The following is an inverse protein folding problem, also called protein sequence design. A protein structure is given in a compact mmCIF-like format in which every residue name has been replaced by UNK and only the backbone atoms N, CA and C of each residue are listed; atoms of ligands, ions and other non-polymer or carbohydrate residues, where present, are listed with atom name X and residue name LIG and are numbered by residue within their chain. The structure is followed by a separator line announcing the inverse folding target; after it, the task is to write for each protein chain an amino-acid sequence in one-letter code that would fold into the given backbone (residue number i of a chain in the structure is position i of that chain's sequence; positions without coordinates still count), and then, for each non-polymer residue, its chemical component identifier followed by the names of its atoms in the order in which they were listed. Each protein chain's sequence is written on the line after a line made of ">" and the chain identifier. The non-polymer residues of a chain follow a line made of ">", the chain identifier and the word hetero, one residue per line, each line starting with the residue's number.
data_IF_440209284944
#
_entry.id   IF_440209284944
#
_cell.length_a   1.000
_cell.length_b   1.000
_cell.length_c   1.000
_cell.angle_alpha   90.00
_cell.angle_beta   90.00
_cell.angle_gamma   90.00
#
_symmetry.space_group_name_H-M   'P 1'
#
loop_
_entity.id
_entity.type
_entity.pdbx_description
1 polymer ?
#
# COMPACT_ATOMS: atom_id res chain seq x y z
N UNK A 1 -10.10 -17.54 -8.01
CA UNK A 1 -9.87 -16.89 -6.62
C UNK A 1 -10.92 -17.56 -5.77
N UNK A 2 -12.21 -17.53 -6.26
CA UNK A 2 -13.60 -18.26 -5.47
C UNK A 2 -13.23 -19.47 -5.41
N UNK A 3 -12.32 -20.53 -6.45
CA UNK A 3 -12.13 -21.85 -5.84
C UNK A 3 -11.09 -22.17 -5.06
N UNK A 4 -10.57 -20.91 -4.88
CA UNK A 4 -9.14 -20.96 -4.06
C UNK A 4 -9.73 -21.17 -2.64
N UNK A 5 -10.48 -19.75 -2.72
CA UNK A 5 -11.58 -19.30 -1.30
C UNK A 5 -11.82 -20.76 -0.50
N UNK A 6 -13.31 -21.57 -1.91
CA UNK A 6 -13.51 -22.72 -1.25
C UNK A 6 -12.42 -23.68 -0.52
N UNK A 7 -11.22 -23.87 -1.66
CA UNK A 7 -10.65 -25.34 -0.94
C UNK A 7 -9.73 -24.41 0.44
N UNK A 8 -9.65 -23.38 0.68
CA UNK A 8 -8.82 -22.90 1.58
C UNK A 8 -9.31 -22.87 3.15
N UNK A 9 -10.91 -22.43 2.55
CA UNK A 9 -12.04 -23.08 3.50
C UNK A 9 -12.05 -24.07 4.19
N UNK A 10 -12.23 -25.02 3.15
CA UNK A 10 -11.90 -26.83 3.66
C UNK A 10 -11.08 -27.27 4.82
N UNK A 11 -9.56 -26.48 4.68
CA UNK A 11 -8.64 -26.25 5.58
C UNK A 11 -8.80 -26.21 6.86
N UNK A 12 -9.26 -26.62 8.18
CA UNK A 12 -9.40 -26.24 9.54
C UNK A 12 -8.58 -25.21 9.75
N UNK A 13 -7.15 -25.07 9.91
CA UNK A 13 -6.56 -24.22 9.96
C UNK A 13 -6.49 -22.97 9.42
N UNK A 14 -6.67 -22.90 7.98
CA UNK A 14 -6.66 -21.63 6.91
C UNK A 14 -8.28 -21.28 7.74
N UNK A 15 -9.24 -21.61 7.63
CA UNK A 15 -9.82 -21.50 8.02
C UNK A 15 -10.18 -20.40 9.67
N UNK A 16 -9.37 -20.80 10.10
CA UNK A 16 -9.45 -19.92 11.64
C UNK A 16 -8.75 -18.94 11.67
N UNK A 17 -7.29 -18.58 10.25
CA UNK A 17 -6.56 -17.44 10.16
C UNK A 17 -7.92 -16.56 9.23
N UNK A 18 -8.61 -16.81 8.42
CA UNK A 18 -9.29 -16.60 7.71
C UNK A 18 -10.59 -15.74 8.73
N UNK A 19 -10.90 -17.05 9.84
CA UNK A 19 -11.95 -15.94 10.57
C UNK A 19 -11.52 -14.86 11.50
N UNK A 20 -10.07 -15.10 11.93
CA UNK A 20 -9.76 -14.40 12.83
C UNK A 20 -9.30 -13.15 11.89
N UNK A 21 -9.18 -12.78 10.71
CA UNK A 21 -8.69 -11.71 9.95
C UNK A 21 -10.47 -11.15 9.62
N UNK A 22 -11.13 -11.63 8.99
CA UNK A 22 -12.29 -11.38 9.34
C UNK A 22 -13.03 -10.66 10.16
N UNK A 23 -12.71 -11.20 11.30
CA UNK A 23 -13.13 -10.95 12.74
C UNK A 23 -12.45 -9.27 13.19
N UNK A 24 -11.08 -9.12 12.99
CA UNK A 24 -10.20 -7.89 13.39
C UNK A 24 -10.82 -6.54 12.61
N UNK A 25 -11.41 -7.23 10.85
CA UNK A 25 -11.63 -6.31 9.96
C UNK A 25 -13.09 -5.57 10.43
N UNK A 26 -14.42 -6.42 11.37
CA UNK A 26 -15.65 -6.42 11.78
C UNK A 26 -15.07 -5.12 12.84
N UNK A 27 -13.67 -5.82 13.33
CA UNK A 27 -13.74 -4.38 14.72
C UNK A 27 -12.83 -3.24 14.55
N UNK A 28 -11.93 -3.22 13.37
CA UNK A 28 -11.56 -2.11 12.71
C UNK A 28 -13.03 -1.49 11.93
N UNK A 29 -13.89 -1.92 11.74
CA UNK A 29 -15.10 -0.82 10.93
C UNK A 29 -15.77 -0.55 11.74
N UNK A 30 -16.18 -1.34 12.85
CA UNK A 30 -17.15 -0.68 14.14
C UNK A 30 -16.50 0.02 14.81
N UNK A 31 -15.09 0.60 14.94
CA UNK A 31 -14.20 1.78 15.32
C UNK A 31 -14.09 2.62 14.66
N UNK A 32 -13.95 2.92 12.71
CA UNK A 32 -14.41 3.66 12.20
C UNK A 32 -15.99 4.44 12.21
N UNK A 33 -16.77 3.70 13.07
CA UNK A 33 -18.19 4.31 12.92
C UNK A 33 -18.57 5.03 14.74
N UNK A 34 -17.33 4.95 15.53
CA UNK A 34 -17.23 5.37 16.68
C UNK A 34 -16.63 7.59 16.18
N UNK A 35 -17.36 8.49 16.47
CA UNK A 35 -16.63 9.59 16.30
C UNK A 35 -16.21 9.89 17.72
N UNK A 36 -15.08 11.39 17.42
CA UNK A 36 -14.41 11.70 19.01
C UNK A 36 -15.29 12.58 19.16
N UNK A 37 -15.56 12.75 20.56
CA UNK A 37 -15.95 13.98 21.28
C UNK A 37 -15.46 15.24 20.73
N UNK A 38 -16.39 16.44 20.91
CA UNK A 38 -16.24 17.69 20.85
C UNK A 38 -15.82 18.14 19.22
N UNK A 39 -16.10 17.12 18.35
CA UNK A 39 -16.19 17.13 16.89
C UNK A 39 -17.80 17.13 16.57
N UNK A 40 -17.95 18.32 15.08
CA UNK A 40 -19.34 18.40 14.70
C UNK A 40 -19.24 17.63 13.23
N UNK A 41 -19.43 16.55 13.55
CA UNK A 41 -19.16 16.15 12.23
C UNK A 41 -19.93 15.87 10.99
N UNK A 42 -20.59 16.48 10.68
CA UNK A 42 -21.25 17.30 10.04
C UNK A 42 -20.76 18.22 8.86
N UNK A 43 -20.32 19.56 10.09
CA UNK A 43 -19.63 20.01 9.43
C UNK A 43 -18.36 20.15 8.84
N UNK A 44 -17.86 18.75 9.38
CA UNK A 44 -16.53 18.19 9.23
C UNK A 44 -16.55 17.52 7.79
N UNK A 45 -17.47 16.71 7.57
CA UNK A 45 -18.28 16.06 6.37
C UNK A 45 -17.97 17.10 5.27
N UNK A 46 -18.85 18.35 5.12
CA UNK A 46 -19.15 18.84 4.46
C UNK A 46 -18.14 19.70 3.72
N UNK A 47 -17.16 20.06 4.80
CA UNK A 47 -15.86 20.58 4.43
C UNK A 47 -15.01 19.56 3.74
N UNK A 48 -14.49 18.49 4.11
CA UNK A 48 -13.92 17.29 3.94
C UNK A 48 -14.57 17.12 2.10
N UNK A 49 -16.07 17.34 1.67
CA UNK A 49 -17.00 17.21 0.51
C UNK A 49 -15.86 17.91 -0.12
N UNK A 50 -16.41 19.31 0.00
CA UNK A 50 -15.51 20.16 -0.96
C UNK A 50 -14.24 20.32 -1.66
N UNK A 51 -13.03 19.02 -0.26
CA UNK A 51 -12.13 19.37 -0.66
C UNK A 51 -11.68 17.52 -1.07
N UNK A 52 -12.24 17.28 -1.66
CA UNK A 52 -12.60 15.93 -1.78
C UNK A 52 -11.85 15.32 -2.97
N UNK A 53 -11.14 16.20 -3.74
CA UNK A 53 -10.34 16.12 -4.86
C UNK A 53 -8.98 16.44 -4.18
N UNK A 54 -8.95 16.95 -3.24
CA UNK A 54 -7.63 17.21 -2.18
C UNK A 54 -6.66 16.45 -1.66
N UNK A 55 -5.79 16.00 -1.63
CA UNK A 55 -4.93 15.10 -0.26
C UNK A 55 -6.07 14.69 0.92
N UNK A 56 -6.50 15.83 1.66
CA UNK A 56 -7.05 15.10 2.47
C UNK A 56 -8.14 14.04 1.99
N UNK A 57 -9.22 14.67 0.84
CA UNK A 57 -10.31 13.74 0.01
C UNK A 57 -9.49 11.93 0.12
N UNK A 58 -8.24 11.98 -0.28
CA UNK A 58 -7.57 10.65 -0.68
C UNK A 58 -7.19 9.84 0.81
N UNK A 59 -7.03 11.10 2.00
CA UNK A 59 -6.67 10.86 3.45
C UNK A 59 -7.60 9.93 3.69
N UNK A 60 -9.02 10.21 3.26
CA UNK A 60 -10.38 10.01 3.76
C UNK A 60 -11.01 8.90 2.99
N UNK A 61 -10.27 8.10 1.71
CA UNK A 61 -10.91 7.30 1.10
C UNK A 61 -9.60 6.27 1.79
N UNK A 62 -8.57 6.20 2.16
CA UNK A 62 -7.51 5.33 3.05
C UNK A 62 -8.00 5.06 4.05
N UNK A 63 -8.73 5.76 4.92
CA UNK A 63 -9.13 5.89 6.16
C UNK A 63 -10.48 5.09 6.06
N UNK A 64 -10.68 4.96 5.15
CA UNK A 64 -12.28 4.10 4.64
C UNK A 64 -13.89 5.05 5.05
N UNK A 65 -13.61 6.58 5.21
CA UNK A 65 -14.14 7.87 5.76
C UNK A 65 -14.13 7.90 7.08
N UNK A 66 -13.69 7.40 7.66
CA UNK A 66 -13.23 7.54 9.23
C UNK A 66 -12.87 8.63 9.36
N UNK A 67 -11.99 9.56 8.27
CA UNK A 67 -11.00 11.32 8.55
C UNK A 67 -12.35 12.29 8.31
N UNK A 68 -13.14 12.30 7.38
CA UNK A 68 -14.40 12.76 7.25
C UNK A 68 -15.38 12.86 8.54
N UNK A 69 -15.37 11.89 9.53
CA UNK A 69 -16.25 11.34 10.74
C UNK A 69 -15.72 11.87 11.48
N UNK A 70 -14.23 12.70 11.56
CA UNK A 70 -13.32 12.50 12.70
C UNK A 70 -13.22 11.17 13.67
N UNK A 71 -13.76 9.87 13.75
CA UNK A 71 -13.65 8.72 14.49
C UNK A 71 -12.28 8.46 15.11
N UNK A 72 -12.57 7.87 15.76
CA UNK A 72 -11.31 7.19 16.90
C UNK A 72 -10.19 6.88 15.82
N UNK A 73 -10.63 6.16 14.41
CA UNK A 73 -9.65 5.73 13.95
C UNK A 73 -9.55 6.81 12.08
N UNK A 74 -9.04 8.21 12.64
CA UNK A 74 -9.66 8.66 11.51
C UNK A 74 -8.02 8.96 11.00
N UNK A 75 -7.07 8.80 11.86
CA UNK A 75 -5.95 8.87 11.34
C UNK A 75 -5.17 7.35 10.90
N UNK A 76 -6.10 6.22 10.69
CA UNK A 76 -5.94 5.11 10.26
C UNK A 76 -4.49 4.16 10.08
N UNK A 77 -4.14 3.92 9.22
CA UNK A 77 -2.95 3.03 9.44
C UNK A 77 -1.86 4.12 8.60
N UNK A 78 -1.76 5.20 8.68
CA UNK A 78 -0.96 6.64 7.87
C UNK A 78 0.05 6.77 8.74
N UNK A 79 0.03 6.65 9.92
CA UNK A 79 1.47 7.01 10.75
C UNK A 79 2.17 5.61 10.98
N UNK A 80 2.15 4.76 10.67
CA UNK A 80 2.97 3.20 10.54
C UNK A 80 3.55 3.15 9.53
N UNK A 81 2.58 3.69 8.38
CA UNK A 81 3.25 3.65 6.95
C UNK A 81 4.43 4.41 6.97
N UNK A 82 4.22 6.07 7.12
CA UNK A 82 4.96 6.81 7.26
C UNK A 82 6.20 6.56 8.26
N UNK A 83 6.43 6.20 9.26
CA UNK A 83 7.27 5.98 9.87
C UNK A 83 7.95 4.35 9.49
N UNK A 84 6.91 3.08 8.92
CA UNK A 84 7.58 2.11 8.32
C UNK A 84 8.67 2.35 7.30
N UNK A 85 8.48 3.41 6.09
CA UNK A 85 8.78 4.18 5.13
C UNK A 85 10.40 5.14 5.94
N UNK A 86 10.21 5.45 7.13
CA UNK A 86 10.98 5.90 7.14
C UNK A 86 11.88 5.54 8.06
N UNK A 87 12.13 4.68 8.86
CA UNK A 87 13.38 3.56 9.18
C UNK A 87 13.82 2.54 8.70
N UNK A 88 12.62 1.87 7.32
CA UNK A 88 13.23 1.15 6.31
C UNK A 88 14.54 1.98 5.58
N UNK A 89 14.58 3.67 5.44
CA UNK A 89 15.43 4.52 4.60
C UNK A 89 16.47 4.51 5.47
N UNK A 90 16.21 4.68 6.73
CA UNK A 90 17.09 4.78 8.07
C UNK A 90 18.00 3.34 7.91
N UNK A 91 17.58 2.66 7.87
CA UNK A 91 18.42 1.14 7.70
C UNK A 91 19.07 1.29 6.68
N UNK A 92 18.83 1.28 5.69
CA UNK A 92 19.96 2.03 4.49
C UNK A 92 21.22 2.77 5.06
N UNK A 93 20.69 3.96 5.23
CA UNK A 93 21.18 5.48 5.56
C UNK A 93 22.20 5.05 7.03
N UNK A 94 21.79 4.52 7.74
CA UNK A 94 22.67 4.11 9.42
C UNK A 94 23.26 2.61 9.24
N UNK A 95 24.57 2.59 9.11
CA UNK A 95 25.31 1.52 9.57
C UNK A 95 24.49 0.75 10.35
N UNK A 96 24.71 1.20 11.70
CA UNK A 96 24.05 0.69 12.89
C UNK A 96 22.88 -0.08 12.73
N UNK A 97 21.53 0.16 11.88
CA UNK A 97 20.43 -0.11 11.57
C UNK A 97 20.26 -1.12 10.70
N UNK A 98 21.35 -0.97 9.88
CA UNK A 98 21.86 -2.25 8.65
C UNK A 98 22.15 -3.39 9.21
N UNK A 99 23.59 -3.58 10.33
CA UNK A 99 23.53 -4.47 10.66
C UNK A 99 22.42 -4.83 11.60
N UNK A 100 21.84 -4.49 12.38
CA UNK A 100 20.48 -5.00 13.12
C UNK A 100 19.89 -5.70 12.61
N UNK A 101 19.61 -4.78 10.79
CA UNK A 101 18.72 -5.60 9.93
C UNK A 101 19.21 -7.05 9.73
N UNK A 102 20.62 -6.93 8.84
CA UNK A 102 21.06 -8.20 8.00
C UNK A 102 21.46 -9.21 9.09
N UNK A 103 21.82 -8.64 9.88
CA UNK A 103 23.34 -9.64 11.27
C UNK A 103 22.37 -9.98 12.27
N UNK A 104 21.63 -9.07 12.60
CA UNK A 104 20.69 -9.21 14.14
C UNK A 104 19.59 -10.43 14.01
N UNK A 105 19.47 -11.48 12.75
CA UNK A 105 18.71 -11.92 12.87
C UNK A 105 17.42 -11.85 13.26
N UNK A 106 16.12 -12.51 13.71
CA UNK A 106 15.03 -12.29 14.20
C UNK A 106 15.10 -11.54 15.49
N UNK A 107 15.86 -11.43 16.48
CA UNK A 107 15.76 -10.29 17.22
C UNK A 107 16.46 -8.86 17.02
N UNK A 108 17.03 -9.01 15.39
CA UNK A 108 17.38 -7.73 15.01
C UNK A 108 16.05 -7.35 14.41
N UNK A 109 15.41 -7.68 13.87
CA UNK A 109 13.85 -7.59 13.20
C UNK A 109 13.05 -6.81 14.42
N UNK A 110 12.88 -7.80 15.31
CA UNK A 110 11.96 -7.48 16.69
C UNK A 110 12.40 -5.86 17.31
N UNK A 111 13.75 -5.77 16.95
CA UNK A 111 14.32 -4.30 17.59
C UNK A 111 13.66 -2.92 16.44
N UNK A 112 13.93 -3.34 15.31
CA UNK A 112 13.42 -2.52 14.36
C UNK A 112 12.05 -2.18 14.28
N UNK A 113 11.36 -2.64 14.56
CA UNK A 113 9.76 -3.38 14.58
C UNK A 113 9.13 -2.43 15.76
N UNK A 114 10.14 -3.04 16.79
CA UNK A 114 9.63 -2.01 18.35
C UNK A 114 10.39 -0.21 17.70
N UNK A 115 11.18 -0.22 17.07
CA UNK A 115 11.80 1.29 16.94
C UNK A 115 10.70 1.82 15.78
N UNK A 116 10.11 1.08 14.85
CA UNK A 116 9.01 1.55 13.76
C UNK A 116 7.57 1.96 15.00
N UNK A 117 7.17 0.74 16.14
CA UNK A 117 6.29 1.40 16.91
C UNK A 117 6.55 3.10 17.51
N UNK A 118 7.38 2.76 17.82
CA UNK A 118 7.21 4.27 19.11
C UNK A 118 7.56 5.95 17.57
N UNK A 119 8.03 5.00 16.56
CA UNK A 119 8.00 6.23 15.24
C UNK A 119 6.87 6.67 15.13
N UNK A 120 5.83 5.33 15.29
CA UNK A 120 4.55 5.39 14.59
C UNK A 120 3.55 6.63 15.20
N UNK A 121 3.89 6.33 16.72
CA UNK A 121 3.38 7.00 17.87
C UNK A 121 3.89 8.45 17.81
N UNK A 122 4.86 8.61 17.57
CA UNK A 122 5.35 10.06 17.41
C UNK A 122 4.48 10.91 16.43
N UNK A 123 4.66 10.03 15.18
CA UNK A 123 3.76 10.79 14.37
C UNK A 123 2.61 10.83 14.24
N UNK A 124 2.20 9.98 14.88
CA UNK A 124 0.62 9.93 15.25
C UNK A 124 0.22 11.77 16.40
N UNK A 125 1.22 11.56 16.61
CA UNK A 125 1.05 12.84 18.17
C UNK A 125 1.24 14.42 17.03
N UNK A 126 2.16 14.09 15.99
CA UNK A 126 1.96 15.26 14.57
C UNK A 126 1.22 15.53 14.11
N UNK A 127 0.73 14.38 13.83
CA UNK A 127 -0.41 14.28 12.36
C UNK A 127 -1.89 14.47 13.16
N UNK A 128 -2.54 13.78 15.10
CA UNK A 128 -3.55 14.43 15.51
C UNK A 128 -3.50 15.55 15.66
N UNK A 129 -2.34 16.53 16.31
CA UNK A 129 -2.33 17.78 16.50
C UNK A 129 -2.35 18.44 15.45
N UNK A 130 -1.95 18.28 13.66
CA UNK A 130 -2.04 18.86 12.71
C UNK A 130 -4.13 19.09 12.85
N UNK A 131 -4.33 17.83 12.75
CA UNK A 131 -6.02 17.13 12.43
C UNK A 131 -6.80 18.63 13.86
N UNK A 132 -6.24 18.06 14.41
CA UNK A 132 -6.52 19.53 15.73
C UNK A 132 -6.88 20.35 15.56
N UNK A 133 -5.59 21.20 14.58
CA UNK A 133 -5.54 22.38 14.28
C UNK A 133 -6.32 22.84 13.15
N UNK A 134 -6.49 21.31 12.28
CA UNK A 134 -7.12 22.26 11.24
C UNK A 134 -9.04 22.46 11.50
N UNK A 135 -9.50 21.39 12.50
CA UNK A 135 -10.77 21.46 13.15
C UNK A 135 -11.12 22.46 13.82
N UNK A 136 -9.88 23.24 14.28
CA UNK A 136 -10.29 24.31 15.29
C UNK A 136 -10.03 25.56 14.45
N UNK A 137 -9.44 25.92 13.07
CA UNK A 137 -8.84 26.83 12.31
C UNK A 137 -10.31 27.04 11.58
N UNK A 138 -11.22 26.03 11.13
CA UNK A 138 -12.40 26.44 10.27
C UNK A 138 -13.62 26.09 11.42
N UNK A 139 -13.27 26.50 13.03
CA UNK A 139 -14.27 26.11 13.64
C UNK A 139 -15.78 25.13 13.96
N UNK A 140 -14.66 23.51 13.28
CA UNK A 140 -15.55 22.44 13.52
C UNK A 140 -15.55 21.93 14.85
N UNK A 141 -14.92 22.60 15.92
CA UNK A 141 -14.77 21.78 16.97
C UNK A 141 -16.02 22.71 18.03
N UNK A 142 -16.30 21.89 18.75
CA UNK A 142 -18.06 21.87 19.84
C UNK A 142 -17.54 22.94 21.02
N UNK A 143 -15.87 22.47 21.65
CA UNK A 143 -15.23 23.24 22.39
C UNK A 143 -13.60 23.10 22.04
N UNK A 144 -13.28 24.11 22.15
CA UNK A 144 -11.69 24.61 22.37
C UNK A 144 -10.81 25.11 23.35
N UNK A 145 -11.62 24.36 24.39
CA UNK A 145 -10.68 24.41 25.10
C UNK A 145 -9.53 23.52 25.50
N UNK A 146 -8.24 23.22 26.16
CA UNK A 146 -7.37 22.70 26.16
C UNK A 146 -7.59 20.99 26.40
N UNK A 147 -8.30 20.44 27.60
CA UNK A 147 -9.40 19.64 27.83
C UNK A 147 -9.54 18.90 26.23
N UNK A 148 -10.30 19.75 25.90
CA UNK A 148 -10.85 19.05 24.15
C UNK A 148 -9.73 18.53 23.42
N UNK A 149 -9.05 19.60 23.33
CA UNK A 149 -7.69 19.45 22.25
C UNK A 149 -7.14 17.96 22.73
N UNK A 150 -6.87 18.01 24.18
CA UNK A 150 -5.83 16.76 24.56
C UNK A 150 -6.76 15.19 24.58
N UNK A 151 -8.06 15.31 24.77
CA UNK A 151 -9.12 14.17 24.26
C UNK A 151 -9.05 13.81 23.11
N UNK A 152 -8.92 15.32 21.95
CA UNK A 152 -9.31 14.66 20.95
C UNK A 152 -8.04 14.01 20.01
N UNK A 153 -6.47 14.54 20.55
CA UNK A 153 -5.52 14.27 20.40
C UNK A 153 -4.94 12.86 20.60
N UNK A 154 -5.19 12.52 21.85
CA UNK A 154 -4.85 11.00 22.40
C UNK A 154 -5.98 9.90 21.96
N UNK A 155 -7.47 10.51 21.75
CA UNK A 155 -8.18 9.45 21.04
C UNK A 155 -7.64 8.99 19.39
N UNK A 156 -7.01 10.02 19.03
CA UNK A 156 -6.13 10.13 17.49
C UNK A 156 -5.21 9.01 17.49
N UNK A 157 -4.47 9.51 18.54
CA UNK A 157 -3.17 8.79 18.85
C UNK A 157 -3.54 7.38 19.41
N UNK A 158 -4.34 6.48 20.63
CA UNK A 158 -5.00 5.96 21.05
C UNK A 158 -5.16 4.75 19.50
N UNK A 159 -6.18 5.17 19.02
CA UNK A 159 -6.89 5.04 17.43
C UNK A 159 -6.16 4.36 16.41
N UNK A 160 -5.07 4.97 16.24
CA UNK A 160 -4.04 4.79 15.49
C UNK A 160 -2.82 3.48 15.66
N UNK A 161 -2.44 3.85 17.09
CA UNK A 161 -1.67 3.04 17.79
C UNK A 161 -2.34 1.09 17.48
N UNK A 162 -4.11 1.14 17.71
CA UNK A 162 -4.66 0.22 17.87
C UNK A 162 -4.85 -0.64 16.37
N UNK A 163 -4.83 0.26 15.51
CA UNK A 163 -4.89 0.00 13.84
C UNK A 163 -4.05 -0.58 13.66
N UNK A 164 -2.55 0.27 13.96
CA UNK A 164 -1.11 -0.56 13.91
C UNK A 164 -0.82 -2.24 14.09
N UNK A 165 -1.72 -2.46 16.13
CA UNK A 165 -1.59 -3.43 16.59
C UNK A 165 -2.23 -4.41 16.00
N UNK A 166 -3.83 -3.99 15.18
CA UNK A 166 -4.55 -5.16 14.56
C UNK A 166 -3.95 -5.35 12.97
N UNK A 167 -3.00 -4.70 12.29
CA UNK A 167 -2.84 -5.16 11.62
C UNK A 167 -1.63 -5.70 11.15
N UNK A 168 -0.79 -5.66 13.01
CA UNK A 168 0.53 -6.83 12.90
C UNK A 168 -0.24 -8.10 13.35
N UNK A 169 -1.05 -8.16 14.38
CA UNK A 169 -2.09 -9.04 14.33
C UNK A 169 -2.59 -10.18 12.96
N UNK A 170 -3.08 -9.52 12.12
CA UNK A 170 -3.41 -9.84 11.08
C UNK A 170 -2.10 -10.61 10.39
N UNK A 171 -1.24 -9.98 10.53
CA UNK A 171 0.41 -10.50 9.81
C UNK A 171 0.62 -11.35 10.27
N UNK A 172 0.58 -11.69 11.86
CA UNK A 172 1.18 -12.89 12.67
C UNK A 172 0.11 -14.21 12.81
N UNK A 173 -1.21 -13.50 13.03
CA UNK A 173 -2.01 -14.99 12.58
C UNK A 173 -3.25 -14.95 12.19
N UNK A 174 -3.00 -14.15 10.97
CA UNK A 174 -4.13 -13.93 9.81
C UNK A 174 -3.17 -14.73 8.53
N UNK A 175 -4.08 -14.07 7.92
CA UNK A 175 -2.99 -14.05 6.03
C UNK A 175 -2.47 -12.98 5.62
N UNK A 176 -2.09 -13.22 4.77
CA UNK A 176 -1.11 -12.17 3.68
C UNK A 176 -0.38 -11.00 5.03
N UNK A 177 -0.51 -9.60 4.07
CA UNK A 177 0.23 -8.75 4.73
C UNK A 177 -1.48 -7.11 5.67
N UNK A 178 -1.10 -7.97 6.98
CA UNK A 178 -1.84 -7.57 7.88
C UNK A 178 -2.48 -5.48 7.56
N UNK A 179 -1.42 -4.44 7.40
CA UNK A 179 -1.73 -3.45 6.98
C UNK A 179 -2.07 -3.05 5.65
N UNK A 180 -1.90 -4.17 4.64
CA UNK A 180 -2.65 -4.15 3.09
C UNK A 180 -3.76 -4.15 3.36
N UNK A 181 -4.00 -5.55 4.04
CA UNK A 181 -5.88 -5.81 4.65
C UNK A 181 -6.58 -5.10 5.13
N UNK A 182 -5.74 -3.96 6.10
CA UNK A 182 -6.63 -3.25 6.76
C UNK A 182 -6.78 -2.04 5.68
N UNK A 183 -6.08 -1.60 4.93
CA UNK A 183 -6.24 -0.58 3.83
C UNK A 183 -6.99 -0.91 2.61
N UNK A 184 -7.35 -2.06 2.21
CA UNK A 184 -8.19 -2.80 1.43
C UNK A 184 -9.67 -2.56 1.46
N UNK A 185 -9.56 -3.50 3.20
CA UNK A 185 -11.16 -3.24 3.73
C UNK A 185 -11.72 -1.70 4.10
N UNK A 186 -10.54 -0.67 4.01
CA UNK A 186 -11.19 0.83 4.05
C UNK A 186 -11.38 1.65 2.74
N UNK A 187 -10.76 0.94 2.21
CA UNK A 187 -11.12 1.18 0.68
C UNK A 187 -12.51 0.78 -0.32
N UNK A 188 -12.13 -0.75 -0.04
CA UNK A 188 -13.36 -1.26 -0.44
C UNK A 188 -14.89 -0.74 0.30
N UNK A 189 -14.60 -0.50 1.87
CA UNK A 189 -16.15 -0.11 2.51
C UNK A 189 -16.63 1.63 1.56
N UNK A 190 -15.71 2.33 1.06
CA UNK A 190 -16.51 3.15 0.51
C UNK A 190 -16.80 3.02 -0.75
N UNK A 191 -16.72 1.75 -1.67
CA UNK A 191 -17.49 1.67 -2.98
C UNK A 191 -19.14 1.71 -2.70
N UNK A 192 -19.72 1.65 -2.06
CA UNK A 192 -21.52 1.25 -2.12
C UNK A 192 -21.27 3.23 -2.02
N UNK A 193 -20.98 3.50 -1.64
CA UNK A 193 -21.22 5.37 -1.54
C UNK A 193 -20.89 6.24 -2.48
N UNK A 194 -19.95 5.42 -3.09
CA UNK A 194 -19.34 5.96 -4.43
C UNK A 194 -20.39 5.73 -5.80
N UNK A 195 -21.07 4.54 -5.51
CA UNK A 195 -22.21 4.08 -6.44
C UNK A 195 -23.39 4.91 -6.00
N UNK A 196 -23.39 5.11 -4.85
CA UNK A 196 -24.29 6.29 -4.30
C UNK A 196 -24.43 7.41 -4.61
N UNK A 197 -23.18 8.01 -5.08
CA UNK A 197 -22.67 9.17 -5.31
C UNK A 197 -23.12 9.31 -7.05
N UNK A 198 -22.59 8.38 -7.52
CA UNK A 198 -22.53 8.30 -9.27
C UNK A 198 -24.31 8.17 -9.64
N UNK A 199 -24.73 7.59 -8.93
CA UNK A 199 -26.40 7.76 -8.90
C UNK A 199 -27.37 8.77 -8.63
N UNK A 200 -27.05 9.49 -7.69
CA UNK A 200 -27.59 10.90 -7.19
C UNK A 200 -27.03 11.89 -8.43
N UNK A 201 -25.80 11.71 -8.48
CA UNK A 201 -24.87 12.40 -9.96
C UNK A 201 -26.01 12.56 -11.34
N UNK A 202 -26.54 11.12 -11.57
CA UNK A 202 -27.28 10.61 -12.77
C UNK A 202 -28.39 11.08 -12.72
N UNK A 203 -29.28 11.34 -11.66
CA UNK A 203 -30.77 11.77 -11.33
C UNK A 203 -30.70 13.31 -11.04
N UNK A 204 -29.41 14.14 -10.78
CA UNK A 204 -29.52 15.18 -10.89
C UNK A 204 -29.07 15.72 -12.19
N UNK A 205 -28.66 14.86 -13.08
CA UNK A 205 -28.38 15.75 -14.48
C UNK A 205 -27.39 16.04 -14.68
N UNK A 206 -26.56 16.06 -13.65
CA UNK A 206 -24.80 16.59 -13.55
C UNK A 206 -24.34 16.00 -14.05
N UNK A 207 -23.86 14.37 -14.18
CA UNK A 207 -23.59 12.93 -14.86
C UNK A 207 -24.59 12.72 -16.43
N UNK A 208 -24.16 12.73 -17.08
CA UNK A 208 -24.81 12.09 -18.59
C UNK A 208 -24.61 10.35 -18.38
N UNK A 209 -25.16 9.93 -18.57
CA UNK A 209 -25.17 8.26 -18.57
C UNK A 209 -24.51 7.68 -19.34
N UNK A 210 -23.83 8.27 -20.18
CA UNK A 210 -22.77 7.40 -20.98
C UNK A 210 -21.72 7.90 -20.43
N UNK A 211 -21.24 8.96 -19.48
CA UNK A 211 -20.16 9.23 -18.76
C UNK A 211 -19.92 8.13 -17.46
N UNK A 212 -21.25 7.57 -17.01
CA UNK A 212 -21.12 6.49 -16.09
C UNK A 212 -20.58 4.96 -16.22
N UNK A 213 -21.50 5.06 -17.58
CA UNK A 213 -20.92 3.67 -18.19
C UNK A 213 -19.22 3.29 -18.88
N UNK A 214 -18.44 4.97 -19.26
CA UNK A 214 -17.46 4.84 -19.47
C UNK A 214 -16.50 4.91 -18.24
N UNK A 215 -16.97 5.62 -16.82
CA UNK A 215 -16.32 5.28 -15.76
C UNK A 215 -16.43 4.04 -15.23
N UNK A 216 -17.25 3.28 -15.20
CA UNK A 216 -17.12 2.05 -14.87
C UNK A 216 -16.13 0.85 -15.79
N UNK A 217 -16.83 1.12 -17.41
CA UNK A 217 -15.79 0.64 -18.28
C UNK A 217 -14.40 0.45 -18.13
N UNK A 218 -14.09 1.41 -17.18
CA UNK A 218 -12.45 2.17 -17.17
C UNK A 218 -12.37 1.57 -16.25
N UNK A 219 -12.67 1.51 -15.13
CA UNK A 219 -12.56 0.81 -13.80
C UNK A 219 -12.41 -0.89 -14.42
N UNK A 220 -12.92 -1.50 -14.98
CA UNK A 220 -13.03 -2.95 -15.03
C UNK A 220 -11.75 -2.93 -15.76
N UNK A 221 -11.29 -1.89 -17.04
CA UNK A 221 -10.42 -2.09 -18.07
C UNK A 221 -8.87 -1.93 -17.08
N UNK A 222 -8.99 -1.34 -16.05
CA UNK A 222 -7.97 -1.05 -15.43
C UNK A 222 -7.66 -2.72 -14.09
N UNK A 223 -8.79 -2.78 -13.74
CA UNK A 223 -8.36 -4.26 -13.06
C UNK A 223 -8.21 -5.58 -13.55
N UNK A 224 -8.57 -5.23 -15.11
CA UNK A 224 -8.06 -6.72 -16.08
C UNK A 224 -6.67 -6.08 -16.78
N UNK A 225 -6.24 -5.04 -16.79
CA UNK A 225 -4.51 -4.50 -17.05
C UNK A 225 -3.81 -4.63 -15.82
N UNK A 226 -4.28 -4.60 -14.63
CA UNK A 226 -3.30 -4.76 -13.04
C UNK A 226 -3.42 -6.31 -12.95
N UNK A 227 -4.35 -7.14 -13.47
CA UNK A 227 -4.65 -8.55 -13.00
C UNK A 227 -3.46 -8.90 -13.97
N UNK A 228 -3.33 -8.56 -15.25
CA UNK A 228 -2.70 -9.21 -15.94
C UNK A 228 -1.15 -8.71 -16.31
N UNK A 229 -0.62 -7.61 -15.91
CA UNK A 229 0.67 -7.24 -15.60
C UNK A 229 0.71 -8.01 -14.07
N UNK A 230 -0.01 -7.77 -13.17
CA UNK A 230 0.81 -8.23 -11.54
C UNK A 230 1.02 -10.11 -12.19
N UNK A 231 0.14 -10.48 -13.06
CA UNK A 231 0.57 -12.03 -13.16
C UNK A 231 1.48 -12.50 -14.24
N UNK A 232 1.70 -11.88 -14.58
CA UNK A 232 3.18 -11.68 -15.89
C UNK A 232 4.44 -11.78 -15.22
N UNK A 233 5.20 -12.94 -16.00
CA UNK A 233 6.55 -12.74 -15.73
C UNK A 233 7.22 -13.35 -16.24
N UNK A 234 8.90 -13.20 -16.16
CA UNK A 234 10.39 -13.33 -17.32
C UNK A 234 11.03 -14.30 -16.75
N UNK A 235 10.72 -15.94 -16.94
CA UNK A 235 11.59 -17.07 -16.85
C UNK A 235 12.72 -16.94 -17.49
N UNK A 236 14.12 -17.02 -16.57
CA UNK A 236 15.25 -17.20 -16.82
C UNK A 236 15.04 -18.87 -16.65
N UNK A 237 15.77 -18.94 -18.36
CA UNK A 237 16.01 -20.66 -18.12
C UNK A 237 17.15 -21.22 -17.26
N UNK A 238 17.40 -22.11 -16.03
CA UNK A 238 18.20 -22.66 -15.31
C UNK A 238 18.44 -24.17 -15.33
N UNK A 239 19.18 -24.49 -15.58
CA UNK A 239 20.54 -26.06 -16.12
C UNK A 239 20.85 -26.32 -14.81
N UNK A 240 20.40 -27.64 -14.42
CA UNK A 240 21.57 -28.13 -13.12
C UNK A 240 22.54 -29.17 -13.83
N UNK A 241 23.53 -29.27 -13.26
CA UNK A 241 24.72 -30.53 -13.43
C UNK A 241 23.97 -31.82 -13.46
N UNK A 242 24.20 -32.47 -14.15
CA UNK A 242 23.73 -33.67 -13.76
C UNK A 242 24.85 -34.46 -12.94
N UNK A 243 24.14 -35.15 -12.05
CA UNK A 243 24.89 -36.13 -10.83
C UNK A 243 25.16 -37.23 -11.15
N UNK A 244 26.02 -37.78 -11.16
CA UNK A 244 26.27 -39.83 -11.58
C UNK A 244 25.93 -40.04 -9.66
N UNK A 245 25.90 -41.03 -9.26
CA UNK A 245 25.82 -41.59 -8.11
C UNK A 245 25.63 -43.36 -8.48
N UNK A 246 26.89 -43.89 -8.33
CA UNK A 246 26.66 -44.72 -9.13
C UNK A 246 26.77 -44.98 -10.16
N UNK A 247 25.82 -46.50 -10.27
CA UNK A 247 25.13 -46.27 -12.06
C UNK A 247 23.93 -45.63 -12.34
N UNK A 248 23.32 -45.01 -11.19
CA UNK A 248 22.10 -43.74 -11.72
C UNK A 248 22.48 -42.59 -11.78
N UNK A 249 21.72 -42.04 -13.08
CA UNK A 249 21.83 -40.34 -12.98
C UNK A 249 21.06 -40.00 -12.23
N UNK A 250 21.02 -39.22 -11.53
CA UNK A 250 20.43 -37.90 -10.76
C UNK A 250 20.45 -36.64 -11.48
N UNK A 251 19.36 -35.95 -11.49
CA UNK A 251 19.86 -34.48 -11.96
C UNK A 251 19.17 -34.45 -13.24
N UNK A 252 19.48 -32.79 -13.84
CA UNK A 252 19.22 -32.60 -15.33
C UNK A 252 17.78 -32.29 -15.71
N UNK A 253 17.15 -31.83 -14.18
CA UNK A 253 16.27 -30.83 -14.53
C UNK A 253 16.49 -29.59 -14.93
N UNK A 254 15.74 -29.50 -16.30
CA UNK A 254 15.34 -27.99 -16.40
C UNK A 254 14.38 -27.38 -15.58
N UNK A 255 15.37 -26.21 -14.78
CA UNK A 255 14.53 -25.28 -14.32
C UNK A 255 14.14 -24.02 -14.07
N UNK A 256 13.26 -23.12 -14.06
CA UNK A 256 13.37 -21.78 -14.50
C UNK A 256 13.04 -20.63 -13.44
N UNK A 257 13.63 -19.71 -13.15
CA UNK A 257 14.23 -18.53 -12.36
C UNK A 257 12.93 -17.50 -12.60
N UNK A 258 11.74 -17.44 -12.56
CA UNK A 258 10.67 -16.68 -12.74
C UNK A 258 10.67 -15.22 -11.65
N UNK A 259 10.91 -14.56 -12.85
CA UNK A 259 10.96 -12.94 -11.76
C UNK A 259 9.49 -12.49 -12.38
N UNK A 260 8.77 -11.38 -11.40
CA UNK A 260 7.10 -11.09 -11.64
C UNK A 260 8.03 -9.80 -12.65
N UNK A 261 6.79 -9.09 -13.03
CA UNK A 261 7.09 -8.41 -13.82
C UNK A 261 7.01 -6.48 -12.82
N UNK A 262 6.17 -6.81 -12.04
CA UNK A 262 6.17 -6.47 -10.87
C UNK A 262 6.21 -7.29 -9.48
N UNK A 263 7.38 -6.86 -9.31
CA UNK A 263 8.62 -7.85 -8.29
C UNK A 263 7.81 -6.92 -6.47
N UNK A 264 7.72 -5.56 -6.64
CA UNK A 264 7.99 -4.55 -5.68
C UNK A 264 6.34 -4.40 -5.02
N UNK A 265 5.38 -5.22 -5.93
CA UNK A 265 3.61 -5.13 -5.14
C UNK A 265 3.10 -3.67 -5.68
N UNK A 266 2.78 -3.39 -4.38
CA UNK A 266 1.65 -2.27 -4.10
C UNK A 266 2.35 -1.39 -3.61
N UNK A 267 3.29 -1.69 -2.76
CA UNK A 267 4.21 -1.09 -1.57
C UNK A 267 4.94 0.22 -2.07
N UNK A 268 5.61 0.40 -3.66
CA UNK A 268 6.37 1.42 -3.92
C UNK A 268 4.94 2.71 -4.18
N UNK A 269 3.80 2.00 -4.85
CA UNK A 269 2.71 3.38 -4.72
C UNK A 269 2.64 3.49 -3.41
N UNK A 270 2.26 3.07 -2.48
CA UNK A 270 1.69 3.64 -1.16
C UNK A 270 2.51 4.31 -0.53
N UNK A 271 3.81 4.01 -0.55
CA UNK A 271 5.46 4.79 -0.30
C UNK A 271 5.06 6.29 -0.92
N UNK A 272 4.92 5.98 -2.19
CA UNK A 272 5.40 7.23 -3.35
C UNK A 272 4.27 7.78 -2.62
N UNK A 273 2.99 7.52 -2.59
CA UNK A 273 1.97 8.73 -2.17
C UNK A 273 1.74 8.94 -1.16
N UNK A 274 2.66 7.84 0.13
CA UNK A 274 2.97 9.34 1.80
C UNK A 274 3.49 9.89 1.70
N UNK A 275 4.84 9.48 1.10
CA UNK A 275 5.78 11.12 0.69
C UNK A 275 5.06 12.12 0.13
N UNK A 276 4.61 11.61 -1.23
CA UNK A 276 4.07 12.70 -2.18
C UNK A 276 2.82 13.75 -1.52
N UNK A 277 1.98 12.99 -0.34
CA UNK A 277 1.37 13.93 0.36
C UNK A 277 1.70 14.74 1.65
N UNK A 278 2.62 14.09 2.25
CA UNK A 278 3.51 14.90 3.04
C UNK A 278 3.41 16.60 3.42
N UNK A 279 4.07 17.18 1.93
CA UNK A 279 3.85 18.57 1.99
C UNK A 279 2.47 19.20 1.64
N UNK A 280 1.70 18.73 1.24
CA UNK A 280 0.36 19.13 0.85
C UNK A 280 -0.86 18.82 1.95
N UNK A 281 -0.02 18.20 3.15
CA UNK A 281 -0.64 17.79 4.21
C UNK A 281 -0.28 18.92 5.25
N UNK A 282 1.01 19.12 5.73
CA UNK A 282 1.69 20.07 6.18
C UNK A 282 0.63 21.60 5.63
N UNK A 283 0.83 21.90 4.75
CA UNK A 283 0.30 22.58 4.16
C UNK A 283 -1.45 23.29 4.38
N UNK A 284 -2.32 22.06 4.57
CA UNK A 284 -2.74 22.61 4.82
C UNK A 284 -3.61 22.41 6.17
N UNK A 285 -2.57 22.20 6.86
CA UNK A 285 -2.52 22.44 8.81
C UNK A 285 -2.10 24.13 9.24
N UNK A 286 -1.62 24.77 7.90
CA UNK A 286 -1.14 25.87 8.06
C UNK A 286 -2.59 26.98 7.23
N UNK A 287 -2.55 28.18 7.94
CA UNK A 287 -3.33 29.40 7.47
C UNK A 287 -2.69 29.24 5.62
N UNK A 288 -4.03 29.72 5.19
CA UNK A 288 -4.01 29.58 3.92
C UNK A 288 -3.25 30.93 3.61
N UNK A 289 -2.20 30.86 2.89
CA UNK A 289 -0.73 31.65 2.64
C UNK A 289 -1.62 33.04 1.41
N UNK A 290 -1.65 34.06 2.00
CA UNK A 290 -1.71 35.15 0.71
C UNK A 290 -1.55 35.39 -0.39
N UNK A 291 -2.18 35.21 -1.56
CA UNK A 291 -2.02 35.78 -2.79
C UNK A 291 -1.06 36.40 -3.03
N UNK A 292 -0.40 35.62 -3.72
CA UNK A 292 0.92 36.56 -4.55
C UNK A 292 2.17 36.17 -3.50
N UNK A 293 2.30 35.19 -2.29
CA UNK A 293 3.51 35.16 -1.72
C UNK A 293 3.88 33.70 -1.99
N UNK A 294 5.34 33.97 -2.02
CA UNK A 294 5.79 32.55 -2.38
C UNK A 294 5.52 31.06 -1.96
N UNK A 295 5.15 31.25 -0.69
CA UNK A 295 4.08 30.06 -0.04
C UNK A 295 2.83 29.72 -1.09
N UNK A 296 1.86 31.12 -1.49
CA UNK A 296 0.81 30.40 -1.92
C UNK A 296 1.55 29.75 -3.61
N UNK A 297 2.81 30.37 -4.06
CA UNK A 297 2.88 29.21 -5.70
C UNK A 297 3.05 28.04 -5.33
N UNK A 298 3.96 27.95 -4.00
CA UNK A 298 3.99 26.46 -3.61
C UNK A 298 3.56 25.55 -3.24
N UNK A 299 2.38 26.15 -2.51
CA UNK A 299 1.17 25.50 -2.05
C UNK A 299 0.23 24.86 -3.11
N UNK A 300 0.12 25.70 -4.28
CA UNK A 300 -0.69 25.47 -5.75
C UNK A 300 0.25 24.48 -6.41
N UNK A 301 1.36 24.70 -6.19
CA UNK A 301 2.72 23.66 -6.87
C UNK A 301 2.41 22.49 -6.77
N UNK A 302 2.16 22.00 -5.28
CA UNK A 302 2.04 20.72 -4.46
C UNK A 302 0.65 20.58 -4.44
N UNK A 303 -0.17 21.07 -4.90
CA UNK A 303 -1.95 20.25 -5.11
C UNK A 303 -1.79 19.11 -5.73
N UNK A 304 -2.73 18.29 -5.58
CA UNK A 304 -2.48 17.04 -6.23
C UNK A 304 -3.36 17.17 -7.60
N UNK A 305 -3.81 18.61 -7.66
CA UNK A 305 -4.32 18.48 -9.21
C UNK A 305 -3.47 19.44 -10.28
N UNK A 306 -2.25 19.60 -9.77
CA UNK A 306 -1.03 20.54 -10.33
C UNK A 306 0.05 19.33 -11.12
N UNK A 307 0.72 19.66 -12.44
CA UNK A 307 1.09 18.76 -12.97
C UNK A 307 2.56 18.34 -12.75
N UNK A 308 2.79 19.58 -12.23
CA UNK A 308 3.78 19.23 -10.91
C UNK A 308 4.16 18.14 -9.90
N UNK A 309 2.68 18.46 -9.43
CA UNK A 309 2.48 16.89 -8.60
C UNK A 309 2.49 15.52 -9.21
N UNK A 310 1.80 15.80 -10.29
CA UNK A 310 2.20 14.35 -10.87
C UNK A 310 3.28 13.99 -11.90
N UNK A 311 3.96 14.60 -11.96
CA UNK A 311 5.45 14.13 -12.24
C UNK A 311 6.18 13.85 -11.34
N UNK A 312 6.34 14.91 -9.95
CA UNK A 312 6.97 14.67 -8.64
C UNK A 312 5.84 13.11 -7.96
N UNK A 313 5.42 13.00 -8.11
CA UNK A 313 4.64 11.48 -7.79
C UNK A 313 4.93 10.43 -8.59
N UNK A 314 5.09 10.49 -9.83
CA UNK A 314 5.39 9.49 -11.05
C UNK A 314 6.67 9.11 -10.39
N UNK A 315 7.99 10.32 -10.55
CA UNK A 315 9.35 10.13 -10.09
C UNK A 315 9.01 8.96 -8.84
N UNK A 316 8.72 9.38 -7.89
CA UNK A 316 9.01 8.61 -6.80
C UNK A 316 8.47 7.35 -6.91
N UNK A 317 7.35 7.52 -7.62
CA UNK A 317 6.63 5.95 -7.67
C UNK A 317 8.17 5.04 -8.38
N UNK A 318 9.14 5.75 -9.59
CA UNK A 318 9.75 4.94 -10.21
C UNK A 318 11.00 5.11 -9.28
N UNK A 319 11.32 5.47 -8.67
CA UNK A 319 12.62 6.06 -7.14
C UNK A 319 12.05 4.52 -6.52
N UNK A 320 10.65 4.50 -5.76
CA UNK A 320 10.75 3.53 -4.87
C UNK A 320 10.51 1.66 -5.58
N UNK A 321 10.16 2.04 -6.76
CA UNK A 321 9.85 0.51 -7.80
C UNK A 321 11.43 -0.06 -7.45
N UNK A 322 12.52 1.03 -8.14
CA UNK A 322 13.89 0.65 -8.11
C UNK A 322 14.47 0.18 -6.44
N UNK A 323 13.95 1.28 -5.54
CA UNK A 323 14.50 1.15 -4.30
C UNK A 323 14.05 -0.69 -3.25
N UNK A 324 12.76 -0.89 -3.77
CA UNK A 324 12.20 -1.72 -3.32
C UNK A 324 12.90 -3.25 -4.24
N UNK A 325 12.59 -3.25 -5.20
CA UNK A 325 13.70 -4.47 -5.62
C UNK A 325 15.26 -4.48 -5.53
N UNK A 326 15.42 -3.56 -5.36
CA UNK A 326 17.12 -3.95 -4.65
C UNK A 326 17.18 -5.07 -3.57
N UNK A 327 15.83 -4.26 -2.40
CA UNK A 327 16.01 -4.82 -1.50
C UNK A 327 15.47 -6.12 -1.52
N UNK A 328 14.27 -6.45 -1.90
CA UNK A 328 13.78 -7.69 -1.86
C UNK A 328 14.54 -8.75 -2.93
N UNK A 329 15.17 -8.42 -4.28
CA UNK A 329 16.07 -9.08 -5.09
C UNK A 329 17.40 -9.11 -5.03
N UNK A 330 18.46 -9.92 -4.20
CA UNK A 330 20.09 -9.64 -4.36
C UNK A 330 20.01 -10.72 -5.09
N UNK A 331 20.89 -10.23 -6.58
CA UNK A 331 21.34 -10.76 -7.49
C UNK A 331 22.69 -11.77 -7.14
N UNK A 332 23.46 -11.16 -6.24
CA UNK A 332 24.72 -11.70 -6.01
C UNK A 332 24.18 -12.84 -5.28
N UNK A 333 23.61 -12.70 -4.08
CA UNK A 333 22.79 -13.88 -3.15
C UNK A 333 22.47 -15.16 -3.92
N UNK A 334 21.36 -14.42 -5.01
CA UNK A 334 21.01 -15.44 -6.21
C UNK A 334 22.17 -16.23 -6.85
N UNK A 335 22.35 -15.79 -7.31
CA UNK A 335 24.17 -15.82 -8.08
C UNK A 335 24.90 -17.68 -7.15
N UNK A 336 25.04 -17.08 -6.15
CA UNK A 336 26.10 -17.69 -4.91
C UNK A 336 24.87 -18.97 -4.99
N UNK A 337 23.55 -19.08 -4.92
CA UNK A 337 22.68 -20.00 -4.41
C UNK A 337 22.56 -21.23 -5.55
N UNK A 338 22.82 -20.52 -6.48
CA UNK A 338 22.62 -21.36 -7.79
C UNK A 338 23.73 -22.54 -8.32
N UNK A 339 25.10 -21.25 -7.89
CA UNK A 339 26.53 -22.15 -8.38
C UNK A 339 26.55 -23.32 -7.02
N UNK A 340 26.07 -22.59 -5.36
CA UNK A 340 25.82 -23.97 -4.23
C UNK A 340 25.48 -25.07 -4.86
N UNK A 341 23.82 -25.15 -5.55
CA UNK A 341 23.23 -26.13 -6.00
C UNK A 341 23.61 -26.48 -7.14
N UNK A 342 24.87 -26.63 -7.95
CA UNK A 342 25.12 -26.57 -9.08
C UNK A 342 24.30 -26.23 -10.42
N UNK A 343 23.62 -25.41 -10.18
CA UNK A 343 22.82 -24.68 -11.36
C UNK A 343 23.57 -23.44 -11.90
N UNK A 344 23.36 -23.70 -13.38
CA UNK A 344 23.87 -22.21 -14.14
C UNK A 344 22.50 -21.82 -15.26
N UNK A 345 23.01 -20.93 -15.59
CA UNK A 345 22.33 -19.66 -16.27
C UNK A 345 22.99 -20.54 -17.92
N UNK A 346 22.17 -21.28 -19.24
CA UNK A 346 23.04 -21.23 -20.39
C UNK A 346 23.32 -19.80 -21.08
N UNK A 347 24.99 -20.20 -21.51
CA UNK A 347 25.40 -19.03 -22.09
C UNK A 347 26.30 -17.87 -20.66
N UNK A 348 26.40 -18.28 -19.58
CA UNK A 348 26.78 -17.53 -18.74
C UNK A 348 27.74 -18.36 -17.51
N UNK A 349 28.81 -18.29 -17.44
CA UNK A 349 29.77 -18.70 -15.95
C UNK A 349 29.02 -18.33 -14.89
N UNK A 350 28.64 -19.38 -14.12
CA UNK A 350 28.66 -19.36 -12.54
C UNK A 350 29.24 -18.31 -11.98
N UNK A 351 28.83 -17.79 -11.03
CA UNK A 351 29.59 -16.35 -9.76
C UNK A 351 29.13 -15.39 -10.75
N UNK A 352 29.96 -14.18 -10.17
CA UNK A 352 29.70 -12.73 -10.81
C UNK A 352 28.77 -12.53 -12.24
N UNK A 353 29.43 -13.28 -13.40
CA UNK A 353 28.56 -12.83 -14.64
C UNK A 353 27.10 -13.55 -14.65
N UNK A 354 26.66 -14.32 -13.76
CA UNK A 354 25.32 -14.57 -13.90
C UNK A 354 24.63 -13.88 -13.14
N UNK A 355 25.51 -13.19 -11.94
CA UNK A 355 24.99 -12.19 -11.11
C UNK A 355 24.46 -10.85 -11.63
N UNK A 356 25.48 -10.63 -12.42
CA UNK A 356 25.85 -8.95 -13.40
C UNK A 356 24.48 -9.52 -14.71
N UNK A 357 24.32 -10.88 -15.40
CA UNK A 357 23.29 -11.13 -16.26
C UNK A 357 21.68 -11.12 -15.32
N UNK A 358 21.50 -11.35 -14.07
CA UNK A 358 19.98 -11.14 -13.50
C UNK A 358 20.19 -9.64 -12.92
N UNK A 359 21.08 -8.73 -12.33
CA UNK A 359 21.09 -7.85 -12.48
C UNK A 359 19.95 -6.46 -13.54
N UNK A 360 21.08 -7.31 -14.83
CA UNK A 360 20.50 -6.51 -16.01
C UNK A 360 19.11 -6.81 -16.08
N UNK A 361 18.83 -8.11 -15.96
CA UNK A 361 17.29 -8.41 -16.50
C UNK A 361 16.79 -7.71 -15.38
N UNK A 362 16.62 -7.87 -13.67
CA UNK A 362 16.02 -7.57 -13.09
C UNK A 362 15.60 -5.56 -13.39
N UNK A 363 16.81 -4.60 -13.44
CA UNK A 363 16.71 -3.63 -14.04
C UNK A 363 16.03 -3.14 -15.01
N UNK A 364 15.67 -4.34 -16.19
CA UNK A 364 14.90 -4.20 -17.18
C UNK A 364 13.26 -3.67 -17.16
N UNK A 365 12.98 -5.34 -15.97
CA UNK A 365 11.90 -5.10 -15.15
C UNK A 365 11.14 -4.75 -14.98
N UNK A 366 12.30 -4.02 -14.01
CA UNK A 366 11.91 -2.89 -12.71
C UNK A 366 11.25 -1.70 -13.36
N UNK A 367 11.87 -1.51 -14.46
CA UNK A 367 11.79 -0.20 -15.38
C UNK A 367 10.09 -0.09 -15.81
N UNK A 368 10.19 -1.34 -16.54
CA UNK A 368 8.80 -1.52 -16.96
C UNK A 368 7.80 -1.43 -16.18
N UNK A 369 7.58 -2.38 -14.85
CA UNK A 369 7.31 -2.63 -13.72
C UNK A 369 6.80 -1.21 -12.94
N UNK A 370 7.83 -0.21 -13.25
CA UNK A 370 8.09 1.39 -12.06
C UNK A 370 7.13 2.24 -13.24
N UNK A 371 6.92 2.32 -14.80
CA UNK A 371 6.01 3.06 -15.58
C UNK A 371 4.92 2.50 -15.40
N UNK A 372 5.04 1.17 -15.95
CA UNK A 372 3.42 0.62 -15.82
C UNK A 372 2.72 1.29 -14.45
N UNK A 373 3.50 0.75 -13.19
CA UNK A 373 2.79 1.27 -12.23
C UNK A 373 2.43 3.05 -11.58
N UNK A 374 3.29 3.70 -12.33
CA UNK A 374 3.21 5.45 -12.37
C UNK A 374 2.23 5.89 -13.50
N UNK A 375 2.03 5.23 -14.21
CA UNK A 375 0.79 5.11 -15.82
C UNK A 375 -0.38 5.27 -15.13
N UNK A 376 -0.26 4.04 -14.40
CA UNK A 376 -1.56 3.36 -14.07
C UNK A 376 -2.07 4.43 -12.57
N UNK A 377 -1.32 4.82 -11.67
CA UNK A 377 -1.59 5.82 -10.92
C UNK A 377 -1.88 7.09 -11.16
N UNK A 378 -1.36 7.70 -12.10
CA UNK A 378 -1.66 9.02 -12.38
C UNK A 378 -2.95 9.12 -13.41
N UNK A 379 -3.27 7.86 -14.59
CA UNK A 379 -4.19 8.25 -15.33
C UNK A 379 -5.51 8.69 -15.21
N UNK A 380 -5.41 8.22 -13.89
CA UNK A 380 -7.23 8.40 -13.51
C UNK A 380 -7.22 10.45 -12.73
N UNK A 381 -6.35 10.36 -12.00
CA UNK A 381 -5.36 11.98 -11.98
C UNK A 381 -5.94 12.86 -12.74
N UNK A 382 -5.44 12.80 -14.21
CA UNK A 382 -5.78 12.95 -15.37
C UNK A 382 -6.87 13.46 -15.53
N UNK A 383 -7.51 12.03 -15.91
CA UNK A 383 -9.13 12.13 -16.12
C UNK A 383 -9.90 12.99 -15.33
N UNK A 384 -9.91 13.10 -14.28
CA UNK A 384 -10.46 13.58 -12.73
C UNK A 384 -10.05 15.29 -13.39
N UNK A 385 -8.97 15.14 -13.58
CA UNK A 385 -8.58 17.14 -14.06
C UNK A 385 -9.64 17.35 -15.07
N UNK A 386 -9.14 16.36 -15.98
CA UNK A 386 -10.25 16.95 -17.65
C UNK A 386 -11.80 16.86 -17.35
N UNK A 387 -12.21 15.60 -16.98
CA UNK A 387 -14.01 15.50 -17.02
C UNK A 387 -14.25 16.27 -15.48
N UNK A 388 -13.24 16.62 -14.85
CA UNK A 388 -14.13 17.70 -13.92
C UNK A 388 -14.53 17.02 -12.58
N UNK A 389 -15.17 15.65 -12.59
CA UNK A 389 -15.62 14.82 -11.52
C UNK A 389 -15.00 14.57 -10.38
N UNK A 390 -15.35 14.81 -9.58
CA UNK A 390 -14.66 14.36 -8.42
C UNK A 390 -14.44 12.91 -8.24
N UNK A 391 -15.37 12.35 -8.05
CA UNK A 391 -15.67 10.76 -8.14
C UNK A 391 -14.94 9.93 -8.65
N UNK A 392 -14.37 10.85 -9.97
CA UNK A 392 -13.15 10.06 -10.69
C UNK A 392 -11.41 9.90 -10.61
N UNK A 393 -11.35 11.35 -9.61
CA UNK A 393 -9.83 11.62 -9.33
C UNK A 393 -9.07 10.80 -8.45
N UNK A 394 -10.30 10.05 -7.79
CA UNK A 394 -10.37 9.38 -6.21
C UNK A 394 -9.94 7.77 -6.73
N UNK A 395 -10.14 7.08 -8.19
CA UNK A 395 -10.45 5.75 -8.06
C UNK A 395 -8.78 4.81 -8.17
N UNK A 396 -7.62 5.76 -8.97
CA UNK A 396 -6.70 4.78 -9.60
C UNK A 396 -6.12 4.23 -8.64
N UNK A 397 -5.52 4.74 -7.81
CA UNK A 397 -4.41 4.23 -6.55
C UNK A 397 -5.11 3.38 -5.85
N UNK A 398 -6.11 3.87 -5.44
CA UNK A 398 -7.01 2.75 -4.87
C UNK A 398 -7.33 1.89 -4.87
N UNK A 399 -7.91 1.51 -6.35
CA UNK A 399 -8.08 0.33 -7.72
C UNK A 399 -6.66 -0.37 -8.01
N UNK A 400 -5.88 0.17 -7.51
CA UNK A 400 -4.15 -0.73 -7.71
C UNK A 400 -4.14 -1.67 -6.01
N UNK A 401 -4.06 -0.49 -5.21
CA UNK A 401 -3.83 -0.97 -3.85
C UNK A 401 -5.00 -2.18 -3.94
N UNK A 402 -6.24 -2.29 -4.07
CA UNK A 402 -6.76 -3.03 -3.93
C UNK A 402 -7.34 -4.36 -4.58
N UNK A 403 -6.97 -4.27 -6.00
CA UNK A 403 -6.74 -5.22 -6.90
C UNK A 403 -5.22 -5.93 -6.52
N UNK A 404 -4.14 -5.58 -6.22
CA UNK A 404 -2.44 -5.41 -6.08
C UNK A 404 -3.25 -6.72 -4.45
N UNK A 405 -3.41 -5.85 -3.26
CA UNK A 405 -3.26 -6.59 -2.12
C UNK A 405 -4.29 -7.73 -2.67
N UNK A 406 -5.46 -7.91 -3.36
CA UNK A 406 -6.63 -8.99 -3.16
C UNK A 406 -5.76 -10.14 -3.92
N UNK A 407 -4.77 -10.02 -5.02
CA UNK A 407 -3.85 -10.59 -5.46
C UNK A 407 -2.98 -11.61 -4.60
N UNK A 408 -2.25 -10.45 -3.53
CA UNK A 408 -1.38 -10.94 -3.35
C UNK A 408 -1.57 -12.00 -2.01
N UNK A 409 -3.38 -11.68 -1.42
CA UNK A 409 -3.78 -12.46 -0.45
C UNK A 409 -4.36 -13.94 -1.15
N UNK A 410 -4.29 -14.04 -2.24
CA UNK A 410 -4.59 -15.35 -2.64
C UNK A 410 -3.68 -15.94 -3.20
N UNK A 411 -2.52 -15.33 -3.38
CA UNK A 411 -0.83 -15.67 -3.55
C UNK A 411 -0.38 -16.24 -1.88
N UNK A 412 -0.70 -15.48 -1.31
CA UNK A 412 -0.44 -16.33 0.09
C UNK A 412 -1.32 -17.28 0.70
N UNK A 413 -2.50 -17.82 0.63
CA UNK A 413 -3.27 -18.88 0.47
C UNK A 413 -3.01 -20.14 -0.12
N UNK A 414 -2.70 -19.83 -1.45
CA UNK A 414 -1.77 -20.87 -1.94
C UNK A 414 -0.91 -21.12 -1.91
N UNK A 415 0.27 -20.50 -1.52
CA UNK A 415 1.24 -20.89 -0.80
C UNK A 415 0.99 -21.91 0.46
N UNK A 416 0.33 -21.10 1.31
CA UNK A 416 0.13 -21.69 2.70
C UNK A 416 -1.03 -23.34 2.36
N UNK A 417 -1.52 -23.35 1.21
CA UNK A 417 -2.13 -24.76 0.95
C UNK A 417 -1.17 -25.82 0.51
N UNK A 418 -0.22 -25.03 -0.88
CA UNK A 418 0.80 -26.21 -1.69
C UNK A 418 1.96 -26.62 -0.19
N UNK A 419 2.42 -25.63 0.44
CA UNK A 419 2.92 -25.98 1.77
C UNK A 419 2.75 -27.54 2.90
N UNK A 420 1.00 -27.14 2.73
CA UNK A 420 0.51 -28.71 3.00
C UNK A 420 -0.06 -29.87 2.93
N UNK A 421 0.03 -29.41 1.58
CA UNK A 421 -0.16 -30.61 0.66
C UNK A 421 1.28 -31.62 0.68
N UNK A 422 2.11 -31.15 1.00
CA UNK A 422 3.54 -31.43 0.97
C UNK A 422 3.68 -32.05 2.26
N UNK A 423 3.13 -31.54 3.04
CA UNK A 423 3.14 -32.54 4.53
C UNK A 423 2.49 -33.51 4.76
N UNK A 424 1.41 -34.14 3.97
CA UNK A 424 0.24 -34.71 4.33
C UNK A 424 1.01 -36.00 2.86
N UNK A 425 2.45 -35.86 2.49
CA UNK A 425 3.02 -36.99 1.71
C UNK A 425 3.86 -37.43 2.15
N UNK A 426 4.56 -36.85 3.32
CA UNK A 426 5.62 -37.46 4.23
C UNK A 426 5.45 -38.02 5.55
N UNK A 427 3.93 -37.94 5.76
CA UNK A 427 3.24 -38.78 6.94
C UNK A 427 2.44 -40.51 6.20
#
# INVERSE_FOLDING_TARGET
>A
MIQTIKKAWAIPELRKKLVFTALILLIFRIGNAIPVPYVNTELLGDYLNQLSTTVLGLYNVMSGGAFAQATIFALGVQPYINSSIIIQLLTIAIPALERMAREGGEEGKKKIQSITRYATVAIAILQGWGYYALMSNYGILTNTGIWAALVIIVSFIAGSSFVMWMGEQITEFGIGNGISIILFAGILSRVPSMVGNMTAALRTGDMAWWMAVLVVAGILALIVLITWVNGAERRIPVQYAKRQVGRKMYGGQNSTLPMKVNMSGVLPIIFAQSIAMIIPTVAAFLPAPEKGTFGYALVNAVDSKSVLYMIFYFLMIIAFSYFYATIQFNPVEISNNLKKNGGFIPGFRPGKPTADFIRKVLNKVTLFGAIYLGVVAILPLLIGKIVNVAALSIGGTSVIIVVGVALETVQALESQMLMRQYKGFLE
#
